data_IF_965683452297
#
_entry.id   IF_965683452297
#
_cell.length_a   1.000
_cell.length_b   1.000
_cell.length_c   1.000
_cell.angle_alpha   90.00
_cell.angle_beta   90.00
_cell.angle_gamma   90.00
#
_symmetry.space_group_name_H-M   'P 1'
#
loop_
_entity.id
_entity.type
_entity.pdbx_description
1 polymer ?
#
# COMPACT_ATOMS: atom_id res chain seq x y z
N UNK A 1 -25.92 58.07 1.49
CA UNK A 1 -24.99 56.68 1.82
C UNK A 1 -24.18 57.64 3.10
N UNK A 2 -24.26 57.06 4.16
CA UNK A 2 -23.72 57.42 5.12
C UNK A 2 -22.43 56.67 5.37
N UNK A 3 -21.27 57.19 5.19
CA UNK A 3 -20.20 56.50 5.37
C UNK A 3 -19.40 56.91 6.60
N UNK A 4 -18.49 56.24 7.18
CA UNK A 4 -17.71 55.97 8.80
C UNK A 4 -16.29 56.05 8.50
N UNK A 5 -15.17 57.45 8.53
CA UNK A 5 -13.73 56.83 8.56
C UNK A 5 -13.30 56.96 9.78
N UNK A 6 -12.87 55.82 10.29
CA UNK A 6 -11.65 55.78 11.35
C UNK A 6 -10.85 55.21 11.31
N UNK A 7 -9.89 55.18 12.08
CA UNK A 7 -8.48 54.09 12.44
C UNK A 7 -9.18 53.20 12.58
N UNK A 8 -9.45 53.06 14.06
CA UNK A 8 -10.04 52.26 15.25
C UNK A 8 -11.96 52.07 15.28
N UNK A 9 -12.24 50.93 16.20
CA UNK A 9 -13.22 51.12 16.62
C UNK A 9 -12.75 50.38 17.58
N UNK A 10 -13.20 50.48 19.30
CA UNK A 10 -13.14 49.69 20.00
C UNK A 10 -14.31 49.96 20.92
N UNK A 11 -14.66 49.03 21.53
CA UNK A 11 -15.99 49.40 22.81
C UNK A 11 -16.03 50.44 23.57
N UNK A 12 -17.38 50.76 24.52
CA UNK A 12 -17.56 51.79 25.11
C UNK A 12 -16.31 52.29 25.78
N UNK A 13 -15.87 51.20 26.60
CA UNK A 13 -14.72 51.64 27.61
C UNK A 13 -13.29 51.75 27.05
N UNK A 14 -13.03 51.76 25.95
CA UNK A 14 -12.23 52.13 25.01
C UNK A 14 -10.69 51.10 25.36
N UNK A 15 -11.22 49.97 25.37
CA UNK A 15 -10.26 48.74 26.28
C UNK A 15 -10.39 47.26 25.18
N UNK A 16 -11.37 47.61 24.94
CA UNK A 16 -11.41 46.24 24.11
C UNK A 16 -11.96 46.14 22.79
N UNK A 17 -12.66 45.36 22.41
CA UNK A 17 -13.21 45.36 20.82
C UNK A 17 -15.07 45.59 20.79
N UNK A 18 -15.45 46.13 20.07
CA UNK A 18 -16.85 46.18 19.69
C UNK A 18 -17.59 45.44 19.34
N UNK A 19 -18.78 44.97 20.48
CA UNK A 19 -19.93 43.86 20.49
C UNK A 19 -20.22 44.62 19.63
N UNK A 20 -21.01 43.30 18.12
CA UNK A 20 -21.97 43.18 17.52
C UNK A 20 -23.24 42.60 17.52
N UNK A 21 -23.83 42.70 18.61
CA UNK A 21 -24.91 41.57 19.02
C UNK A 21 -26.11 41.48 17.89
N UNK A 22 -26.45 41.81 16.95
CA UNK A 22 -26.92 41.24 15.43
C UNK A 22 -26.26 41.29 14.36
N UNK A 23 -24.65 40.54 14.38
CA UNK A 23 -24.03 40.13 13.83
C UNK A 23 -23.19 41.60 12.81
N UNK A 24 -22.14 40.98 12.12
CA UNK A 24 -21.34 41.86 11.67
C UNK A 24 -21.64 41.26 10.04
N UNK A 25 -22.40 42.17 8.79
CA UNK A 25 -22.40 41.86 7.34
C UNK A 25 -21.31 42.65 6.89
N UNK A 26 -20.06 41.76 5.97
CA UNK A 26 -19.32 42.35 5.19
C UNK A 26 -19.92 41.80 4.08
N UNK A 27 -19.71 43.07 3.14
CA UNK A 27 -19.50 42.75 1.77
C UNK A 27 -18.48 42.30 0.71
N UNK A 28 -17.78 42.86 1.66
CA UNK A 28 -15.98 42.43 1.34
C UNK A 28 -15.01 41.76 1.93
N UNK A 29 -13.60 42.36 2.13
CA UNK A 29 -12.99 40.68 2.66
C UNK A 29 -12.86 41.28 4.15
N UNK A 30 -12.59 39.96 5.25
CA UNK A 30 -12.16 40.23 5.90
C UNK A 30 -10.89 39.64 6.75
N UNK A 31 -10.04 40.54 6.80
CA UNK A 31 -8.82 40.50 7.68
C UNK A 31 -8.69 39.86 8.89
N UNK A 32 -8.45 38.87 9.53
CA UNK A 32 -8.55 38.65 11.22
C UNK A 32 -7.35 37.88 11.32
N UNK A 33 -6.80 37.89 12.35
CA UNK A 33 -5.49 37.21 13.19
C UNK A 33 -6.25 36.04 13.87
N UNK A 34 -7.41 35.81 14.13
CA UNK A 34 -8.39 34.22 14.90
C UNK A 34 -9.73 34.69 14.40
N UNK A 35 -10.28 33.26 14.30
CA UNK A 35 -11.73 33.21 14.49
C UNK A 35 -12.30 31.68 14.91
N UNK A 36 -13.24 32.25 16.05
CA UNK A 36 -13.80 31.19 16.79
C UNK A 36 -15.52 30.94 16.31
N UNK A 37 -15.89 30.40 16.08
CA UNK A 37 -17.29 30.18 15.72
C UNK A 37 -18.03 28.85 16.65
N UNK A 38 -18.83 29.58 17.34
CA UNK A 38 -19.65 27.87 18.39
C UNK A 38 -20.61 27.34 17.41
N UNK A 39 -20.63 27.97 16.21
CA UNK A 39 -22.10 26.92 15.49
C UNK A 39 -21.48 26.22 14.07
N UNK A 40 -21.94 26.26 13.07
CA UNK A 40 -21.77 25.65 11.66
C UNK A 40 -21.00 26.79 11.10
N UNK A 41 -19.48 26.48 10.27
CA UNK A 41 -19.14 27.72 9.51
C UNK A 41 -19.50 26.89 7.69
N UNK A 42 -20.08 27.53 7.09
CA UNK A 42 -20.42 27.22 5.52
C UNK A 42 -19.24 28.23 5.20
N UNK A 43 -18.64 27.13 4.19
CA UNK A 43 -17.24 28.10 2.77
C UNK A 43 -17.57 27.77 2.06
N UNK A 44 -18.11 28.71 0.87
CA UNK A 44 -18.57 28.88 -0.77
C UNK A 44 -17.07 28.40 -1.14
N UNK A 45 -16.41 28.79 -0.99
CA UNK A 45 -15.19 28.71 -1.45
C UNK A 45 -14.37 27.73 -0.99
N UNK A 46 -12.78 27.75 -1.48
CA UNK A 46 -11.58 26.61 -0.96
C UNK A 46 -11.23 27.15 0.40
N UNK A 47 -10.88 26.16 0.68
CA UNK A 47 -9.36 26.75 2.32
C UNK A 47 -8.70 26.10 1.82
N UNK A 48 -7.21 26.95 1.70
CA UNK A 48 -5.88 26.72 0.96
C UNK A 48 -4.96 26.17 2.26
N UNK A 49 -4.17 25.31 1.54
CA UNK A 49 -2.97 24.28 2.45
C UNK A 49 -2.80 25.18 3.36
N UNK A 50 -1.74 26.09 3.20
CA UNK A 50 -0.90 27.17 4.25
C UNK A 50 -1.65 27.64 5.30
N UNK A 51 -3.51 27.56 5.28
CA UNK A 51 -4.47 27.76 6.69
C UNK A 51 -4.55 26.45 7.26
N UNK A 52 -4.36 25.37 6.63
CA UNK A 52 -4.84 24.32 6.92
C UNK A 52 -4.06 23.42 7.71
N UNK A 53 -2.99 23.14 8.74
CA UNK A 53 -2.06 22.34 9.31
C UNK A 53 -2.48 21.25 10.06
N UNK A 54 -3.44 21.32 10.81
CA UNK A 54 -4.66 20.52 11.30
C UNK A 54 -5.55 20.60 11.60
N UNK A 55 -6.09 18.87 11.41
CA UNK A 55 -7.57 19.01 11.65
C UNK A 55 -8.17 18.13 12.68
N UNK A 56 -8.39 18.53 13.93
CA UNK A 56 -9.17 17.68 15.39
C UNK A 56 -10.64 17.57 14.62
N UNK A 57 -10.70 16.54 14.06
CA UNK A 57 -12.44 15.99 13.96
C UNK A 57 -13.57 14.16 14.74
N UNK A 58 -14.13 15.11 15.65
CA UNK A 58 -14.74 13.96 15.82
C UNK A 58 -15.59 12.95 15.01
N UNK A 59 -15.86 13.65 13.88
CA UNK A 59 -16.81 13.32 12.36
C UNK A 59 -15.76 13.07 10.91
N UNK A 60 -17.20 12.97 10.54
CA UNK A 60 -16.18 12.17 8.95
C UNK A 60 -15.08 12.92 8.40
N UNK A 61 -14.00 13.36 7.68
CA UNK A 61 -12.94 13.95 7.26
C UNK A 61 -13.21 13.67 5.57
N UNK A 62 -14.10 14.20 4.54
CA UNK A 62 -13.96 14.06 3.04
C UNK A 62 -12.87 14.72 2.17
N UNK A 63 -12.03 14.17 1.77
CA UNK A 63 -11.06 14.88 0.66
C UNK A 63 -11.30 14.50 -0.51
N UNK A 64 -10.87 15.20 -1.58
CA UNK A 64 -11.56 15.27 -2.92
C UNK A 64 -10.07 14.28 -3.39
N UNK A 65 -9.38 14.42 -3.38
CA UNK A 65 -7.74 13.40 -3.75
C UNK A 65 -7.51 12.42 -2.52
N UNK A 66 -8.73 12.04 -1.60
CA UNK A 66 -8.03 10.64 -0.91
C UNK A 66 -7.42 11.61 0.20
N UNK A 67 -7.44 10.47 1.24
CA UNK A 67 -6.66 11.06 2.55
C UNK A 67 -5.52 10.30 3.16
N UNK A 68 -4.52 11.05 2.87
CA UNK A 68 -3.11 10.01 3.99
C UNK A 68 -3.32 9.83 5.58
N UNK A 69 -3.18 8.90 5.43
CA UNK A 69 -3.47 8.63 7.37
C UNK A 69 -1.95 7.98 7.60
N UNK A 70 -1.86 8.94 8.39
CA UNK A 70 0.13 8.77 8.85
C UNK A 70 -0.62 8.13 10.09
N UNK A 71 -0.16 6.93 10.49
CA UNK A 71 -0.85 6.18 11.64
C UNK A 71 0.38 6.25 12.68
N UNK A 72 0.80 7.09 14.04
CA UNK A 72 1.80 7.52 14.98
C UNK A 72 1.73 5.80 15.28
N UNK A 73 2.93 5.32 15.29
CA UNK A 73 3.27 4.04 16.85
C UNK A 73 3.36 4.44 17.49
N UNK A 74 1.79 4.29 18.65
CA UNK A 74 2.31 3.88 19.94
C UNK A 74 2.70 2.50 20.03
N UNK A 75 3.79 2.52 21.16
CA UNK A 75 4.19 1.14 20.87
C UNK A 75 3.85 0.25 22.17
N UNK A 76 2.85 0.68 23.21
CA UNK A 76 1.52 0.41 24.11
C UNK A 76 0.28 -0.13 23.81
N UNK A 77 0.06 0.55 22.38
CA UNK A 77 -1.62 0.52 22.17
C UNK A 77 -1.36 -0.41 20.52
N UNK A 78 -2.38 -0.82 20.14
CA UNK A 78 -2.70 -1.37 18.89
C UNK A 78 -2.78 -0.29 17.87
N UNK A 79 -1.93 0.28 17.74
CA UNK A 79 -2.49 1.20 16.19
C UNK A 79 -3.22 0.66 14.91
N UNK A 80 -4.26 0.95 15.18
CA UNK A 80 -5.27 0.51 14.09
C UNK A 80 -6.14 1.42 13.21
N UNK A 81 -6.04 1.31 11.86
CA UNK A 81 -7.12 1.80 11.39
C UNK A 81 -8.10 0.20 11.17
N UNK A 82 -9.38 0.20 12.12
CA UNK A 82 -10.15 -0.57 12.44
C UNK A 82 -10.50 -1.59 11.18
N UNK A 83 -10.95 -0.10 9.81
CA UNK A 83 -11.54 -0.43 8.99
C UNK A 83 -11.31 0.53 8.19
N UNK A 84 -10.35 0.04 6.52
CA UNK A 84 -10.34 0.73 5.41
C UNK A 84 -11.33 0.62 4.59
N UNK A 85 -11.92 1.24 4.50
CA UNK A 85 -12.95 1.06 3.54
C UNK A 85 -12.67 1.69 2.24
N UNK A 86 -12.43 1.63 1.08
CA UNK A 86 -12.29 2.31 -0.37
C UNK A 86 -13.45 1.80 -0.89
N UNK A 87 -14.54 2.69 -1.19
CA UNK A 87 -15.08 2.79 -2.27
C UNK A 87 -14.85 3.74 -3.69
N UNK A 88 -14.61 2.52 -4.58
CA UNK A 88 -14.74 3.41 -6.07
C UNK A 88 -15.76 2.76 -6.77
N UNK A 89 -16.35 3.58 -7.07
CA UNK A 89 -17.29 3.28 -8.65
C UNK A 89 -16.80 3.24 -9.32
N UNK A 90 -15.90 1.84 -9.67
CA UNK A 90 -15.43 1.95 -11.06
C UNK A 90 -14.04 0.89 -11.66
N UNK A 91 -14.48 -0.05 -11.39
CA UNK A 91 -13.27 -1.50 -11.86
C UNK A 91 -12.44 -1.47 -10.46
N UNK A 92 -12.98 -2.32 -8.94
CA UNK A 92 -12.47 -3.32 -8.79
C UNK A 92 -12.56 -2.56 -7.00
N UNK A 93 -13.57 -2.80 -6.70
CA UNK A 93 -13.91 -2.67 -5.36
C UNK A 93 -13.20 -3.13 -4.18
N UNK A 94 -12.95 -2.70 -2.74
CA UNK A 94 -13.33 -3.15 -1.68
C UNK A 94 -12.81 -5.05 -1.23
N UNK A 95 -11.61 -5.39 -2.05
CA UNK A 95 -10.72 -6.40 -1.89
C UNK A 95 -9.85 -6.86 -1.60
N UNK A 96 -9.06 -7.31 -0.49
CA UNK A 96 -7.47 -7.63 -0.40
C UNK A 96 -7.49 -8.44 -1.29
N UNK A 97 -6.79 -7.66 -2.46
CA UNK A 97 -6.37 -7.95 -3.91
C UNK A 97 -4.79 -7.97 -3.66
N UNK A 98 -4.05 -9.24 -4.09
CA UNK A 98 -2.97 -9.29 -4.34
C UNK A 98 -2.30 -8.64 -5.76
N UNK A 99 -1.19 -8.12 -5.18
CA UNK A 99 -0.67 -7.59 -6.36
C UNK A 99 -0.14 -7.98 -7.67
N UNK A 100 -0.47 -8.17 -8.45
CA UNK A 100 0.21 -9.17 -9.77
C UNK A 100 1.08 -9.07 -10.70
N UNK A 101 2.33 -9.61 -10.96
CA UNK A 101 2.67 -9.77 -11.97
C UNK A 101 2.01 -10.20 -13.07
N UNK A 102 2.12 -10.23 -13.94
CA UNK A 102 1.54 -10.82 -15.20
C UNK A 102 2.32 -10.64 -16.71
N UNK A 103 3.35 -11.44 -17.34
CA UNK A 103 3.60 -11.82 -18.77
C UNK A 103 3.11 -13.02 -19.37
N UNK A 104 2.81 -12.67 -20.43
CA UNK A 104 2.11 -13.20 -21.51
C UNK A 104 3.20 -13.86 -22.28
N UNK A 105 4.29 -13.56 -22.41
CA UNK A 105 5.72 -13.71 -23.33
C UNK A 105 6.86 -14.48 -22.37
N UNK A 106 7.36 -15.72 -22.89
CA UNK A 106 8.34 -16.84 -22.63
C UNK A 106 9.40 -16.39 -21.94
N UNK A 107 9.75 -16.46 -20.22
CA UNK A 107 11.00 -16.47 -20.32
C UNK A 107 12.22 -17.34 -20.10
N UNK A 108 13.00 -17.70 -20.17
CA UNK A 108 13.99 -18.25 -20.12
C UNK A 108 15.08 -18.05 -18.90
N UNK A 109 15.77 -19.36 -18.33
CA UNK A 109 17.11 -18.72 -17.62
C UNK A 109 16.15 -19.19 -15.87
N UNK A 110 17.11 -18.87 -15.01
CA UNK A 110 16.84 -18.35 -14.08
C UNK A 110 16.14 -16.76 -13.90
N UNK A 111 14.97 -17.35 -12.85
CA UNK A 111 14.08 -16.08 -12.90
C UNK A 111 14.12 -15.15 -11.42
N UNK A 112 14.78 -14.22 -11.82
CA UNK A 112 14.85 -13.06 -10.42
C UNK A 112 13.02 -12.67 -10.52
N UNK A 113 12.11 -12.66 -9.41
CA UNK A 113 10.96 -12.23 -8.95
C UNK A 113 11.11 -11.10 -8.30
N UNK A 114 10.68 -10.32 -8.47
CA UNK A 114 10.47 -8.78 -7.75
C UNK A 114 9.08 -8.51 -7.14
N UNK A 115 9.31 -8.28 -5.83
CA UNK A 115 8.31 -8.10 -5.05
C UNK A 115 7.34 -7.13 -4.76
N UNK A 116 8.05 -6.27 -5.42
CA UNK A 116 7.72 -4.59 -5.48
C UNK A 116 6.78 -4.80 -7.00
N UNK A 117 6.78 -5.37 -7.85
CA UNK A 117 5.64 -5.80 -8.97
C UNK A 117 4.54 -6.71 -8.42
N UNK A 118 4.63 -7.45 -7.38
CA UNK A 118 3.32 -8.21 -6.53
C UNK A 118 4.28 -9.13 -6.08
N UNK A 119 3.01 -10.02 -5.10
CA UNK A 119 3.62 -11.46 -5.08
C UNK A 119 2.27 -12.29 -5.23
N UNK A 120 1.76 -11.74 -6.62
CA UNK A 120 1.28 -13.46 -7.39
C UNK A 120 2.13 -12.95 -9.18
N UNK A 121 2.51 -14.20 -9.22
CA UNK A 121 3.47 -14.00 -10.58
C UNK A 121 2.57 -15.33 -11.46
N UNK A 122 2.40 -14.28 -12.90
CA UNK A 122 1.39 -15.33 -13.64
C UNK A 122 2.56 -15.28 -14.71
N UNK A 123 3.02 -16.07 -15.29
CA UNK A 123 3.29 -16.70 -17.04
C UNK A 123 2.17 -17.16 -18.06
N UNK A 124 1.61 -16.74 -18.49
CA UNK A 124 0.76 -17.22 -19.34
C UNK A 124 1.24 -17.77 -20.74
N UNK A 125 2.26 -18.54 -21.01
CA UNK A 125 2.76 -18.62 -22.03
C UNK A 125 3.74 -19.91 -21.63
N UNK A 126 4.41 -20.96 -22.68
CA UNK A 126 5.32 -21.91 -22.50
C UNK A 126 6.76 -21.13 -21.95
N UNK A 127 7.27 -21.08 -20.48
CA UNK A 127 7.82 -20.73 -19.82
C UNK A 127 9.03 -21.46 -19.66
N UNK A 128 10.72 -21.01 -20.27
CA UNK A 128 11.65 -21.55 -20.23
C UNK A 128 11.52 -23.03 -20.53
N UNK A 129 12.63 -23.41 -21.52
CA UNK A 129 12.97 -24.97 -22.04
C UNK A 129 13.58 -25.64 -20.98
N UNK A 130 13.91 -24.87 -19.96
CA UNK A 130 14.55 -25.66 -18.96
C UNK A 130 14.28 -27.26 -18.37
N UNK A 131 15.06 -28.02 -18.39
CA UNK A 131 14.87 -29.33 -17.64
C UNK A 131 14.85 -28.87 -15.96
N UNK A 132 14.93 -28.14 -15.06
CA UNK A 132 14.89 -27.89 -13.79
C UNK A 132 15.55 -26.50 -13.65
N UNK A 133 14.96 -24.98 -13.18
CA UNK A 133 15.46 -23.50 -13.22
C UNK A 133 14.82 -23.69 -11.99
N UNK A 134 15.80 -22.29 -11.55
CA UNK A 134 15.84 -21.29 -10.14
C UNK A 134 15.15 -20.65 -10.70
N UNK A 135 14.45 -20.05 -9.19
CA UNK A 135 14.00 -18.71 -8.59
C UNK A 135 14.70 -17.78 -7.86
N UNK A 136 14.60 -16.78 -7.73
CA UNK A 136 15.07 -15.51 -6.93
C UNK A 136 14.17 -14.94 -6.81
N UNK A 137 13.80 -14.86 -5.59
CA UNK A 137 13.08 -13.65 -4.81
C UNK A 137 13.73 -12.03 -3.95
N UNK A 138 13.27 -11.30 -4.90
CA UNK A 138 14.15 -9.75 -4.32
C UNK A 138 13.13 -9.15 -4.22
N UNK A 139 13.03 -7.77 -3.54
CA UNK A 139 12.56 -6.50 -3.54
C UNK A 139 12.46 -6.00 -4.92
N UNK A 140 13.50 -5.68 -5.55
CA UNK A 140 13.71 -5.23 -6.70
C UNK A 140 14.75 -5.17 -7.62
N UNK A 141 15.37 -4.72 -8.87
CA UNK A 141 16.18 -4.86 -9.92
C UNK A 141 17.63 -4.43 -9.01
N UNK A 142 17.82 -3.39 -7.69
CA UNK A 142 18.74 -3.31 -7.15
C UNK A 142 18.90 -3.28 -5.60
N UNK A 143 17.54 -3.38 -4.95
CA UNK A 143 17.30 -3.27 -3.49
C UNK A 143 16.93 -4.72 -3.27
N UNK A 144 17.68 -5.30 -2.30
CA UNK A 144 17.37 -6.46 -1.44
C UNK A 144 16.56 -6.71 -0.86
N UNK A 145 15.86 -7.85 -0.83
CA UNK A 145 14.26 -8.10 -0.03
C UNK A 145 15.07 -8.25 1.68
N UNK A 146 15.97 -8.39 2.22
CA UNK A 146 16.23 -8.08 3.48
C UNK A 146 16.30 -6.42 4.11
N UNK A 147 16.42 -5.53 2.97
CA UNK A 147 16.58 -4.96 3.56
C UNK A 147 14.97 -3.77 3.66
N UNK A 148 13.72 -4.54 3.07
CA UNK A 148 12.31 -4.01 3.25
C UNK A 148 11.61 -5.15 4.21
N UNK A 149 12.43 -6.15 5.20
CA UNK A 149 11.38 -7.26 5.89
C UNK A 149 12.50 -7.00 7.11
N UNK A 150 11.68 -7.08 7.83
CA UNK A 150 11.89 -7.26 9.41
C UNK A 150 11.49 -8.65 9.91
N UNK A 151 12.34 -9.00 11.05
CA UNK A 151 11.73 -10.07 11.90
C UNK A 151 10.35 -10.43 12.04
N UNK A 152 9.65 -11.42 11.33
CA UNK A 152 8.47 -11.70 12.19
C UNK A 152 7.39 -11.26 10.52
N UNK A 153 8.13 -10.83 9.66
CA UNK A 153 7.08 -10.16 8.25
C UNK A 153 7.15 -11.81 7.31
N UNK A 154 6.16 -12.19 6.88
CA UNK A 154 5.66 -13.19 6.25
C UNK A 154 5.28 -12.49 4.79
N UNK A 155 5.90 -13.00 3.98
CA UNK A 155 5.55 -12.89 2.37
C UNK A 155 5.20 -14.46 2.15
N UNK A 156 3.99 -14.40 1.23
CA UNK A 156 3.73 -15.15 0.46
C UNK A 156 3.43 -15.12 -1.10
N UNK A 157 3.89 -16.10 -1.50
CA UNK A 157 3.90 -15.31 -3.41
C UNK A 157 3.78 -16.79 -3.77
N UNK A 158 2.80 -16.79 -4.84
CA UNK A 158 2.13 -17.56 -5.89
C UNK A 158 2.67 -17.42 -6.99
N UNK A 159 2.92 -18.26 -7.60
CA UNK A 159 3.68 -18.69 -9.18
C UNK A 159 2.70 -19.43 -10.17
N UNK A 160 2.12 -19.23 -10.68
CA UNK A 160 1.21 -19.92 -11.88
C UNK A 160 2.57 -19.84 -12.76
N UNK A 161 2.95 -21.20 -13.50
CA UNK A 161 3.71 -21.47 -14.26
C UNK A 161 2.89 -22.49 -15.51
N UNK A 162 3.39 -21.91 -16.76
CA UNK A 162 2.89 -22.86 -18.37
C UNK A 162 4.48 -23.44 -18.42
N UNK A 163 4.13 -24.89 -17.61
CA UNK A 163 4.77 -25.87 -17.97
C UNK A 163 5.27 -26.02 -19.48
N UNK A 164 6.56 -26.29 -19.69
CA UNK A 164 7.12 -26.72 -21.20
C UNK A 164 7.00 -28.36 -21.27
N UNK A 165 7.37 -29.25 -20.21
CA UNK A 165 7.79 -30.77 -20.32
C UNK A 165 7.45 -31.07 -18.76
N UNK A 166 7.67 -32.33 -18.20
CA UNK A 166 7.42 -32.92 -17.26
C UNK A 166 9.12 -32.65 -16.86
N UNK A 167 10.06 -32.23 -17.32
CA UNK A 167 11.33 -31.71 -16.42
C UNK A 167 11.37 -30.07 -16.17
N UNK A 168 10.22 -29.38 -16.43
CA UNK A 168 10.13 -27.76 -16.41
C UNK A 168 9.40 -28.01 -14.70
N UNK A 169 10.35 -27.89 -13.87
CA UNK A 169 10.20 -27.23 -12.28
C UNK A 169 11.04 -26.59 -11.76
N UNK A 170 10.13 -25.70 -10.70
CA UNK A 170 11.36 -25.01 -9.69
C UNK A 170 12.28 -26.30 -9.24
N UNK A 171 13.73 -26.24 -9.33
CA UNK A 171 14.42 -26.62 -8.39
C UNK A 171 15.58 -25.88 -7.43
N UNK A 172 15.19 -24.72 -7.15
CA UNK A 172 16.09 -23.71 -6.25
C UNK A 172 15.17 -22.32 -6.50
N UNK A 173 15.75 -22.33 -4.55
CA UNK A 173 14.94 -20.98 -4.77
C UNK A 173 15.70 -19.78 -3.97
N UNK A 174 15.92 -19.54 -4.23
CA UNK A 174 17.30 -18.56 -3.61
C UNK A 174 16.46 -17.23 -2.97
N UNK A 175 16.98 -16.32 -2.02
CA UNK A 175 16.17 -15.03 -1.85
C UNK A 175 17.93 -13.85 -1.85
N UNK A 176 17.37 -12.76 -2.43
CA UNK A 176 18.56 -11.84 -2.79
C UNK A 176 20.06 -12.71 -3.16
N UNK A 177 19.81 -13.77 -4.12
CA UNK A 177 20.67 -14.56 -4.58
C UNK A 177 21.57 -15.62 -4.09
N UNK A 178 21.04 -15.61 -2.27
CA UNK A 178 21.49 -16.67 -1.56
C UNK A 178 20.26 -18.06 -1.85
N UNK A 179 21.06 -19.17 -1.99
CA UNK A 179 20.19 -20.36 -1.89
C UNK A 179 19.49 -20.82 -0.57
N UNK A 180 18.06 -21.23 -0.72
CA UNK A 180 17.45 -21.27 0.55
C UNK A 180 17.49 -23.06 0.58
N UNK A 181 16.89 -23.82 1.63
CA UNK A 181 16.28 -24.30 2.58
C UNK A 181 15.11 -24.15 2.29
N UNK A 182 14.45 -25.13 1.02
CA UNK A 182 12.51 -25.26 1.45
C UNK A 182 12.45 -26.04 2.30
N UNK A 183 11.46 -25.71 3.04
CA UNK A 183 10.77 -26.47 3.48
C UNK A 183 9.62 -27.39 2.70
N UNK A 184 9.33 -28.55 2.17
CA UNK A 184 8.54 -28.58 1.42
C UNK A 184 7.16 -29.19 2.15
N UNK A 185 6.00 -29.08 1.51
CA UNK A 185 4.71 -29.38 1.59
C UNK A 185 4.76 -31.11 1.39
N UNK A 186 4.21 -32.13 2.32
CA UNK A 186 4.72 -33.44 1.92
C UNK A 186 6.09 -33.78 1.90
N UNK A 187 7.43 -33.17 2.68
CA UNK A 187 8.87 -33.29 2.56
C UNK A 187 9.11 -33.43 1.85
N UNK A 188 9.24 -33.51 0.55
CA UNK A 188 10.12 -33.49 -0.77
C UNK A 188 10.04 -32.82 -1.67
N UNK A 189 10.95 -32.06 -2.13
CA UNK A 189 11.40 -30.98 -3.49
C UNK A 189 10.68 -31.27 -5.03
N UNK A 190 10.03 -30.71 -5.16
CA UNK A 190 9.26 -31.16 -6.86
C UNK A 190 10.45 -31.63 -7.81
N UNK A 191 10.22 -32.99 -8.26
CA UNK A 191 11.29 -33.73 -9.42
C UNK A 191 10.71 -33.75 -10.64
N UNK A 192 9.52 -32.97 -10.85
CA UNK A 192 8.17 -33.39 -12.41
C UNK A 192 7.31 -31.71 -12.67
N UNK A 193 7.40 -31.34 -13.62
CA UNK A 193 6.51 -30.55 -13.81
C UNK A 193 4.74 -30.73 -14.54
N UNK A 194 3.99 -30.76 -14.88
CA UNK A 194 2.78 -30.82 -15.36
C UNK A 194 2.97 -31.72 -16.68
N UNK A 195 3.77 -31.13 -17.22
CA UNK A 195 3.56 -31.52 -18.30
C UNK A 195 3.78 -30.26 -19.73
N UNK A 196 3.81 -30.06 -20.97
CA UNK A 196 3.70 -29.38 -22.17
C UNK A 196 2.23 -28.86 -22.21
N UNK A 197 2.45 -27.26 -21.81
CA UNK A 197 1.18 -26.74 -22.10
C UNK A 197 0.47 -26.70 -20.59
N UNK A 198 0.70 -27.12 -19.64
CA UNK A 198 -0.21 -27.05 -18.50
C UNK A 198 0.58 -26.36 -17.45
N UNK A 199 -0.32 -26.03 -16.25
CA UNK A 199 -0.28 -25.04 -15.32
C UNK A 199 0.54 -25.85 -13.87
N UNK A 200 1.92 -25.46 -13.61
CA UNK A 200 2.55 -25.83 -12.19
C UNK A 200 2.11 -25.07 -10.81
N UNK A 201 1.16 -24.24 -10.50
CA UNK A 201 1.57 -23.54 -9.52
C UNK A 201 2.04 -23.78 -8.37
N UNK A 202 2.87 -23.07 -7.75
CA UNK A 202 3.92 -23.01 -6.55
C UNK A 202 3.52 -21.63 -5.71
N UNK A 203 3.33 -22.00 -4.36
CA UNK A 203 3.28 -21.22 -3.37
C UNK A 203 4.65 -21.17 -2.63
N UNK A 204 5.03 -20.43 -2.20
CA UNK A 204 6.26 -19.97 -1.31
C UNK A 204 5.85 -19.03 -0.12
N UNK A 205 5.67 -19.21 1.07
CA UNK A 205 5.82 -18.49 2.58
C UNK A 205 7.22 -18.61 2.88
N UNK A 206 7.54 -16.80 3.06
CA UNK A 206 8.63 -16.60 3.44
C UNK A 206 8.49 -16.12 4.67
N UNK A 207 9.07 -16.47 5.65
CA UNK A 207 9.30 -16.09 7.19
C UNK A 207 10.43 -15.00 7.13
N UNK A 208 10.85 -14.48 7.30
CA UNK A 208 11.81 -13.17 8.18
C UNK A 208 12.11 -13.40 9.34
N UNK A 209 13.28 -14.57 9.45
CA UNK A 209 13.65 -15.41 11.41
C UNK A 209 14.52 -13.93 12.07
N UNK A 210 14.87 -12.81 11.47
CA UNK A 210 15.88 -11.80 11.84
C UNK A 210 17.81 -12.30 11.40
N UNK A 211 18.16 -13.47 11.07
CA UNK A 211 18.83 -13.97 10.58
C UNK A 211 19.25 -14.40 9.40
N UNK A 212 18.04 -14.63 8.40
CA UNK A 212 17.83 -15.55 7.02
C UNK A 212 16.33 -15.50 7.39
N UNK A 213 16.13 -16.67 6.26
CA UNK A 213 14.15 -16.90 5.76
C UNK A 213 14.34 -18.30 6.51
N UNK A 214 12.82 -18.24 6.86
CA UNK A 214 12.51 -19.84 7.00
C UNK A 214 11.39 -19.94 5.43
N UNK A 215 11.51 -20.99 4.31
CA UNK A 215 11.31 -20.83 2.92
C UNK A 215 10.23 -22.36 3.24
N UNK A 216 8.31 -21.85 2.88
CA UNK A 216 8.01 -23.51 3.17
C UNK A 216 7.44 -23.35 1.98
N UNK A 217 7.33 -24.19 0.93
CA UNK A 217 7.10 -24.18 -0.66
C UNK A 217 6.15 -25.84 -0.72
N UNK A 218 5.25 -25.38 -1.71
CA UNK A 218 4.03 -26.14 -2.15
C UNK A 218 4.17 -26.49 -3.94
N UNK A 219 4.25 -27.10 -4.37
CA UNK A 219 3.43 -27.09 -6.07
C UNK A 219 2.32 -27.86 -6.12
N UNK A 220 1.30 -27.61 -7.06
CA UNK A 220 0.66 -28.21 -7.64
C UNK A 220 0.55 -28.11 -9.03
N UNK A 221 0.38 -29.43 -9.32
CA UNK A 221 0.19 -29.76 -10.96
C UNK A 221 -0.91 -29.99 -11.33
N UNK A 222 -1.03 -28.59 -12.34
CA UNK A 222 -2.81 -29.09 -13.29
C UNK A 222 -2.60 -29.36 -14.11
#
# INVERSE_FOLDING_TARGET
MSKVRAENFTDRSGNGSPNFPFGLRSAGIVTATGGSFSGNVDIAGVLTYEDVTNIDSVGIVTARAGAVLGITADPTKRNKLRETYFDSSGSHGSFLKQSTYLTTSATSGNLNLHLEDGNVFYFGSTSNGNSAFYINFRYDSTTALSTQTNTGDVITATIFWCSTGTSSYINVVDIDGVTQTVNWIGGSAPTDGSGSNKFDIYTFTIFDTGSGYSVFGNQTKC
#
